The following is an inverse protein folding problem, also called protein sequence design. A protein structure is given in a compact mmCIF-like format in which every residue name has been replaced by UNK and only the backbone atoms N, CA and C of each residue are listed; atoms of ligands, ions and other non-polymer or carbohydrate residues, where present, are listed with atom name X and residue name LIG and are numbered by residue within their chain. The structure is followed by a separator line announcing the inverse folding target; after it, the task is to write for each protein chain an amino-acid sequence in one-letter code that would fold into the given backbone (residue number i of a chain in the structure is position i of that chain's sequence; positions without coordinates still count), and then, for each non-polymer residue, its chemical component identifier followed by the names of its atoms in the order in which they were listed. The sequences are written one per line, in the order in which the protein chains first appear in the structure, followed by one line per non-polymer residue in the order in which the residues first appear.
data_IF_916117210992
#
_entry.id   IF_916117210992
#
_cell.length_a   1.000
_cell.length_b   1.000
_cell.length_c   1.000
_cell.angle_alpha   90.00
_cell.angle_beta   90.00
_cell.angle_gamma   90.00
#
_symmetry.space_group_name_H-M   'P 1'
#
loop_
_entity.id
_entity.type
_entity.pdbx_description
1 polymer ?
#
# COMPACT_ATOMS: atom_id res chain seq x y z
N UNK A 1 -2.53 -7.68 -17.65
CA UNK A 1 -3.81 -6.77 -17.41
C UNK A 1 -4.48 -7.38 -16.60
N UNK A 2 -5.35 -7.03 -15.47
CA UNK A 2 -6.21 -7.19 -14.66
C UNK A 2 -7.24 -7.62 -14.99
N UNK A 3 -8.46 -8.39 -14.56
CA UNK A 3 -9.61 -8.31 -15.58
C UNK A 3 -10.43 -7.05 -14.70
N UNK A 4 -11.17 -6.73 -15.09
CA UNK A 4 -12.01 -5.60 -14.73
C UNK A 4 -13.00 -5.61 -13.01
N UNK A 5 -13.05 -6.72 -12.54
CA UNK A 5 -14.46 -7.40 -11.89
C UNK A 5 -12.59 -7.24 -10.36
N UNK A 6 -11.49 -6.87 -10.81
CA UNK A 6 -10.34 -7.21 -9.68
C UNK A 6 -10.28 -5.97 -9.25
N UNK A 7 -10.16 -5.16 -10.49
CA UNK A 7 -9.83 -3.52 -10.85
C UNK A 7 -11.32 -2.62 -10.02
N UNK A 8 -12.45 -3.10 -9.83
CA UNK A 8 -13.53 -2.35 -9.34
C UNK A 8 -13.25 -3.30 -7.81
N UNK A 9 -13.09 -4.29 -7.51
CA UNK A 9 -13.01 -4.64 -5.81
C UNK A 9 -11.90 -4.20 -5.58
N UNK A 10 -10.94 -3.48 -5.85
CA UNK A 10 -9.44 -3.25 -5.19
C UNK A 10 -10.01 -2.11 -4.10
N UNK A 11 -10.58 -0.66 -4.64
CA UNK A 11 -11.29 0.46 -3.75
C UNK A 11 -11.87 -0.08 -2.28
N UNK A 12 -12.73 -1.15 -2.38
CA UNK A 12 -13.39 -2.07 -1.37
C UNK A 12 -12.04 -2.43 -0.31
N UNK A 13 -11.13 -3.29 -0.95
CA UNK A 13 -9.93 -3.91 0.01
C UNK A 13 -9.41 -2.87 0.32
N UNK A 14 -9.12 -1.40 -0.28
CA UNK A 14 -8.49 -0.25 0.34
C UNK A 14 -8.89 0.28 1.29
N UNK A 15 -10.36 0.45 1.37
CA UNK A 15 -11.37 0.53 2.49
C UNK A 15 -11.22 -0.14 3.55
N UNK A 16 -11.15 -1.62 3.04
CA UNK A 16 -10.94 -2.44 4.50
C UNK A 16 -9.67 -2.60 5.44
N UNK A 17 -8.54 -2.34 4.44
CA UNK A 17 -7.26 -2.31 5.10
C UNK A 17 -7.47 -0.84 5.88
N UNK A 18 -7.58 0.07 5.90
CA UNK A 18 -7.86 1.45 6.29
C UNK A 18 -8.47 1.31 7.82
N UNK A 19 -9.69 0.15 7.53
CA UNK A 19 -10.76 0.60 8.75
C UNK A 19 -9.61 -0.62 9.83
N UNK A 20 -9.19 -1.66 9.09
CA UNK A 20 -8.48 -2.75 10.11
C UNK A 20 -7.36 -1.92 10.60
N UNK A 21 -6.61 -0.81 9.98
CA UNK A 21 -5.46 -0.11 10.31
C UNK A 21 -6.30 1.04 11.65
N UNK A 22 -7.20 1.47 10.93
CA UNK A 22 -8.00 2.40 12.42
C UNK A 22 -8.17 1.55 13.83
N UNK A 23 -8.68 0.43 13.87
CA UNK A 23 -8.96 -0.66 14.81
C UNK A 23 -7.83 -0.80 15.36
N UNK A 24 -6.54 -1.01 15.05
CA UNK A 24 -5.48 -1.38 15.32
C UNK A 24 -4.75 0.40 16.59
N UNK A 25 -5.30 0.84 16.16
CA UNK A 25 -4.98 2.75 16.30
C UNK A 25 -4.01 2.82 15.47
N UNK A 26 -3.31 4.24 15.87
CA UNK A 26 -2.36 5.00 15.54
C UNK A 26 -0.87 5.30 16.04
N UNK A 27 0.09 5.41 15.52
CA UNK A 27 1.36 5.59 15.54
C UNK A 27 1.98 3.67 15.54
N UNK A 28 1.48 3.12 14.86
CA UNK A 28 1.60 2.10 13.99
C UNK A 28 2.90 2.24 13.05
N UNK A 29 4.04 0.86 12.88
CA UNK A 29 5.28 1.30 11.87
C UNK A 29 4.25 1.27 10.35
N UNK A 30 4.92 1.75 9.30
CA UNK A 30 4.29 1.05 7.75
C UNK A 30 4.34 -0.36 7.70
N UNK A 31 2.94 -0.95 7.45
CA UNK A 31 2.64 -2.19 6.94
C UNK A 31 2.52 -2.60 5.21
N UNK A 32 3.12 -3.24 4.84
CA UNK A 32 3.09 -3.55 3.48
C UNK A 32 2.71 -4.92 3.32
N UNK A 33 1.29 -4.75 2.56
CA UNK A 33 0.69 -6.06 2.49
C UNK A 33 0.68 -6.28 0.36
N UNK A 34 1.20 -7.59 0.45
CA UNK A 34 0.28 -8.44 -0.74
C UNK A 34 -1.09 -8.65 -0.69
N UNK A 35 -1.36 -8.42 -1.92
CA UNK A 35 -2.85 -8.53 -2.81
C UNK A 35 -2.89 -9.55 -3.11
N UNK A 36 -3.96 -10.58 -3.51
CA UNK A 36 -3.72 -11.82 -3.88
C UNK A 36 -5.11 -12.02 -4.50
N UNK A 37 -5.24 -12.21 -5.53
CA UNK A 37 -6.62 -12.82 -6.34
C UNK A 37 -6.56 -14.30 -5.96
N UNK A 38 -7.52 -14.60 -5.47
CA UNK A 38 -8.07 -16.49 -5.78
C UNK A 38 -9.47 -16.50 -6.06
N UNK A 39 -9.57 -17.07 -6.88
CA UNK A 39 -11.13 -17.54 -7.44
C UNK A 39 -11.66 -18.67 -6.29
N UNK A 40 -12.49 -18.61 -5.67
CA UNK A 40 -13.01 -19.47 -4.38
C UNK A 40 -13.32 -20.74 -5.29
N UNK A 41 -14.16 -20.86 -6.04
CA UNK A 41 -14.56 -21.85 -7.09
C UNK A 41 -14.48 -21.73 -8.89
N UNK A 42 -14.11 -22.74 -9.23
CA UNK A 42 -14.04 -22.51 -10.37
C UNK A 42 -15.25 -22.17 -11.23
N UNK A 43 -14.93 -21.06 -12.32
CA UNK A 43 -16.41 -20.50 -12.81
C UNK A 43 -16.91 -19.82 -12.01
N UNK A 44 -16.92 -19.77 -10.75
CA UNK A 44 -17.66 -18.39 -9.86
C UNK A 44 -17.40 -17.03 -9.87
N UNK A 45 -18.36 -16.07 -10.47
CA UNK A 45 -18.25 -14.33 -10.23
C UNK A 45 -17.48 -14.58 -9.08
N UNK A 46 -17.82 -15.07 -8.16
CA UNK A 46 -16.88 -14.53 -6.65
C UNK A 46 -15.29 -14.45 -7.17
N UNK A 47 -14.85 -13.24 -6.50
CA UNK A 47 -13.56 -12.89 -6.41
C UNK A 47 -13.42 -12.73 -5.45
N UNK A 48 -12.56 -12.95 -4.49
CA UNK A 48 -12.11 -12.59 -3.26
C UNK A 48 -10.11 -12.25 -3.82
N UNK A 49 -9.81 -10.97 -2.98
CA UNK A 49 -8.81 -10.51 -2.67
C UNK A 49 -8.46 -10.48 -1.33
N UNK A 50 -7.31 -11.37 -1.04
CA UNK A 50 -6.57 -11.59 -0.31
C UNK A 50 -5.70 -11.31 0.44
N UNK A 51 -5.40 -9.94 1.50
CA UNK A 51 -4.60 -9.32 1.97
C UNK A 51 -3.95 -10.21 2.96
N UNK A 52 -2.08 -9.78 2.85
CA UNK A 52 -1.20 -10.91 3.78
C UNK A 52 -0.26 -9.61 3.96
N UNK A 53 0.00 -10.12 5.24
CA UNK A 53 1.62 -8.73 5.52
C UNK A 53 2.69 -9.27 4.90
N UNK A 54 3.51 -8.67 3.89
CA UNK A 54 4.22 -8.85 3.35
C UNK A 54 5.35 -9.58 4.23
N UNK A 55 6.24 -10.57 4.12
CA UNK A 55 7.49 -11.37 4.77
C UNK A 55 8.74 -9.95 4.52
N UNK A 56 8.27 -8.75 4.30
CA UNK A 56 9.26 -8.02 4.28
C UNK A 56 9.12 -6.53 5.07
N UNK A 57 10.05 -7.05 6.42
CA UNK A 57 10.00 -5.95 7.25
C UNK A 57 10.11 -4.32 6.52
N UNK A 58 9.66 -3.64 6.74
CA UNK A 58 9.73 -1.83 6.02
C UNK A 58 10.41 -1.45 7.72
N UNK A 59 12.03 -0.79 7.60
CA UNK A 59 12.82 -0.55 8.76
C UNK A 59 12.31 0.64 8.79
N UNK A 60 11.20 1.49 8.77
CA UNK A 60 10.41 2.55 9.35
C UNK A 60 9.88 3.18 10.40
N UNK A 61 10.37 4.07 10.98
CA UNK A 61 9.82 4.27 12.21
C UNK A 61 8.04 5.16 11.80
N UNK A 62 7.30 5.08 12.98
CA UNK A 62 5.66 6.07 12.54
C UNK A 62 6.16 6.80 12.66
N UNK A 63 5.20 7.97 11.90
CA UNK A 63 5.37 9.53 11.43
C UNK A 63 7.21 10.10 10.68
N UNK A 64 7.68 9.14 10.09
CA UNK A 64 8.74 9.58 9.50
C UNK A 64 8.26 10.10 8.21
N UNK A 65 8.87 11.47 7.58
CA UNK A 65 8.09 12.15 6.78
C UNK A 65 7.68 11.69 5.82
N UNK A 66 6.51 11.37 5.31
CA UNK A 66 5.65 10.09 4.82
C UNK A 66 5.22 11.03 3.55
N UNK A 67 5.79 11.93 2.53
CA UNK A 67 5.22 11.89 0.98
C UNK A 67 5.07 10.67 0.34
N UNK A 68 3.64 10.52 -0.27
CA UNK A 68 3.56 9.35 -0.47
C UNK A 68 4.69 8.71 -2.05
N UNK A 69 5.52 9.56 -2.11
CA UNK A 69 6.43 9.67 -2.96
C UNK A 69 7.80 9.27 -2.50
N UNK A 70 8.32 9.70 -1.47
CA UNK A 70 9.22 8.88 -0.33
C UNK A 70 8.96 7.31 -0.02
N UNK A 71 7.92 7.35 0.32
CA UNK A 71 7.39 5.96 0.75
C UNK A 71 7.21 4.92 -0.52
N UNK A 72 6.70 5.15 -1.99
CA UNK A 72 6.59 4.42 -3.04
C UNK A 72 8.46 4.31 -3.61
N UNK A 73 8.82 5.25 -3.45
CA UNK A 73 10.43 4.96 -3.76
C UNK A 73 10.77 4.40 -3.12
N UNK A 74 10.64 3.66 -1.00
CA UNK A 74 11.50 3.20 -0.63
C UNK A 74 10.65 1.05 -0.68
N UNK A 75 9.73 1.34 -1.35
CA UNK A 75 8.92 -0.05 -1.83
C UNK A 75 9.88 -0.32 -3.12
N UNK A 76 10.28 0.47 -4.17
CA UNK A 76 10.56 0.46 -5.12
C UNK A 76 12.38 0.03 -4.71
N UNK A 77 12.64 0.64 -4.08
CA UNK A 77 14.36 0.19 -3.81
C UNK A 77 14.34 -0.91 -3.49
N UNK A 78 13.16 -1.37 -1.98
CA UNK A 78 13.35 -2.51 -1.50
C UNK A 78 12.67 -4.16 -2.04
N UNK A 79 12.29 -3.89 -3.67
CA UNK A 79 11.41 -4.97 -4.19
C UNK A 79 12.75 -5.02 -5.72
N UNK A 80 13.60 -4.18 -5.67
CA UNK A 80 14.73 -4.09 -6.69
C UNK A 80 15.85 -4.50 -6.19
N UNK A 81 16.33 -4.96 -4.83
CA UNK A 81 17.31 -5.49 -4.49
C UNK A 81 17.36 -7.15 -4.63
N UNK A 82 18.05 -7.89 -5.50
CA UNK A 82 18.35 -8.85 -6.18
C UNK A 82 18.34 -9.73 -4.95
N UNK A 83 18.87 -9.63 -3.71
CA UNK A 83 19.00 -10.74 -2.82
C UNK A 83 17.51 -10.97 -2.12
N UNK A 84 16.42 -10.01 -2.59
CA UNK A 84 15.15 -10.26 -2.15
C UNK A 84 14.09 -10.94 -3.00
N UNK A 85 14.51 -10.96 -3.98
CA UNK A 85 14.21 -11.69 -5.63
C UNK A 85 13.67 -13.10 -5.25
N UNK A 86 14.65 -14.01 -4.38
CA UNK A 86 14.54 -15.55 -4.54
C UNK A 86 12.85 -15.63 -3.00
N UNK A 87 13.18 -14.57 -2.23
CA UNK A 87 12.39 -14.86 -1.14
C UNK A 87 11.09 -14.51 -1.62
N UNK A 88 11.32 -13.46 -2.52
CA UNK A 88 10.06 -12.59 -3.09
C UNK A 88 9.09 -13.88 -4.37
N UNK A 89 10.05 -14.62 -4.71
CA UNK A 89 9.49 -15.69 -6.12
C UNK A 89 8.98 -16.98 -5.22
N UNK A 90 9.03 -17.50 -3.60
CA UNK A 90 9.32 -18.53 -2.80
C UNK A 90 7.57 -18.26 -2.03
N UNK A 91 7.37 -16.88 -1.91
CA UNK A 91 6.35 -16.29 -1.27
C UNK A 91 4.96 -16.27 -2.36
N UNK A 92 5.42 -15.71 -3.71
CA UNK A 92 4.79 -15.59 -4.45
C UNK A 92 4.03 -17.19 -5.14
N UNK A 93 4.98 -18.24 -5.21
CA UNK A 93 4.72 -19.06 -5.49
C UNK A 93 3.92 -20.36 -4.51
N UNK A 94 4.23 -19.83 -2.92
CA UNK A 94 3.46 -20.67 -2.25
C UNK A 94 2.01 -21.09 -2.32
N UNK A 95 1.46 -20.59 -2.88
CA UNK A 95 -0.36 -20.42 -2.71
C UNK A 95 -0.63 -20.44 -4.49
N UNK A 96 -1.81 -21.40 -4.48
CA UNK A 96 -2.29 -20.90 -6.19
C UNK A 96 -3.24 -20.10 -6.01
N UNK A 97 -2.87 -18.84 -5.96
CA UNK A 97 -3.58 -17.61 -5.94
C UNK A 97 -2.63 -16.86 -7.23
N UNK A 98 -3.43 -15.63 -8.21
CA UNK A 98 -2.51 -14.62 -8.50
C UNK A 98 -2.38 -13.45 -8.28
N UNK A 99 -0.98 -13.02 -7.59
CA UNK A 99 -0.50 -11.52 -7.32
C UNK A 99 -1.35 -10.68 -8.05
N UNK A 100 -1.61 -9.76 -7.37
CA UNK A 100 -2.67 -8.21 -7.58
C UNK A 100 -2.22 -7.15 -7.90
N UNK A 101 -1.52 -6.95 -6.76
CA UNK A 101 -0.39 -5.89 -6.19
C UNK A 101 -0.20 -5.74 -4.88
N UNK A 102 0.58 -4.40 -4.34
CA UNK A 102 0.54 -4.56 -3.35
C UNK A 102 -0.19 -3.16 -2.40
N UNK A 103 -0.25 -3.43 -1.01
CA UNK A 103 -1.02 -1.88 -0.08
C UNK A 103 -0.28 -1.83 0.81
N UNK A 104 0.33 -0.67 0.61
CA UNK A 104 1.12 -0.63 1.77
C UNK A 104 -0.22 0.64 2.73
N UNK A 105 0.51 0.88 4.12
CA UNK A 105 -0.25 1.73 5.16
C UNK A 105 0.66 2.10 5.99
N UNK A 106 1.13 4.12 6.02
CA UNK A 106 1.60 4.16 6.71
C UNK A 106 1.02 5.59 7.10
N UNK A 107 1.74 6.29 8.07
CA UNK A 107 0.93 7.28 9.12
C UNK A 107 2.51 8.07 9.16
N UNK A 108 1.76 9.32 8.61
CA UNK A 108 2.45 10.95 8.56
C UNK A 108 2.12 12.01 9.22
N UNK A 109 2.92 13.06 8.45
CA UNK A 109 2.00 14.32 8.34
C UNK A 109 1.19 15.30 7.34
N UNK A 110 0.12 15.57 7.65
CA UNK A 110 0.12 15.93 6.06
C UNK A 110 0.86 17.36 5.53
N UNK A 111 1.39 17.85 6.39
CA UNK A 111 2.50 18.97 5.85
C UNK A 111 3.66 19.12 6.83
N UNK A 112 4.51 19.69 7.20
CA UNK A 112 5.77 20.08 8.01
C UNK A 112 5.26 19.92 9.45
N UNK A 113 5.43 18.71 10.22
CA UNK A 113 5.65 18.51 11.68
C UNK A 113 5.72 20.22 12.23
N UNK A 114 4.94 20.05 13.37
CA UNK A 114 5.32 21.16 14.34
C UNK A 114 7.11 20.91 15.55
N UNK A 115 8.13 22.06 15.52
CA UNK A 115 9.11 21.44 15.86
C UNK A 115 9.64 20.43 16.95
N UNK A 116 8.71 20.59 18.23
CA UNK A 116 8.59 20.09 19.57
C UNK A 116 7.45 18.94 19.38
N UNK A 117 6.78 19.01 18.58
CA UNK A 117 6.02 17.66 18.40
C UNK A 117 6.37 16.07 17.85
N UNK A 118 5.76 15.64 19.59
CA UNK A 118 6.32 14.04 19.26
C UNK A 118 4.96 13.23 19.04
N UNK A 119 5.03 12.42 18.13
CA UNK A 119 4.59 11.53 17.52
C UNK A 119 3.35 10.88 18.63
N UNK A 120 2.08 10.73 18.37
CA UNK A 120 0.66 10.23 18.46
C UNK A 120 -0.10 11.12 19.43
N UNK A 121 0.34 12.41 19.85
CA UNK A 121 -0.17 13.46 20.97
C UNK A 121 -1.14 14.26 19.71
N UNK A 122 -2.01 13.58 19.24
CA UNK A 122 -2.52 15.22 18.73
C UNK A 122 -3.14 16.24 19.33
N UNK A 123 -3.34 16.46 20.85
CA UNK A 123 -3.41 17.48 21.67
C UNK A 123 -2.59 18.16 21.77
N UNK A 124 -1.39 18.03 21.60
CA UNK A 124 -0.40 18.69 21.35
C UNK A 124 -0.02 19.50 20.10
N UNK A 125 -0.57 18.67 18.85
CA UNK A 125 -0.96 19.48 17.52
C UNK A 125 -1.94 21.00 17.87
N UNK A 126 -1.51 22.34 18.01
CA UNK A 126 -2.37 23.40 17.80
C UNK A 126 -3.13 23.21 16.81
N UNK A 127 -4.78 24.05 16.98
CA UNK A 127 -5.59 23.81 15.83
C UNK A 127 -5.27 24.19 14.13
N UNK A 128 -3.97 25.00 14.21
CA UNK A 128 -3.80 25.77 13.18
C UNK A 128 -2.10 24.66 12.62
N UNK A 129 -2.00 24.27 13.41
CA UNK A 129 -0.51 22.85 13.03
C UNK A 129 -1.86 21.71 12.04
N UNK A 130 -0.98 21.20 11.61
CA UNK A 130 -1.67 19.96 10.54
C UNK A 130 -1.32 18.83 11.21
N UNK A 131 -2.50 18.20 10.54
CA UNK A 131 -2.98 16.94 11.44
C UNK A 131 -1.76 15.64 10.91
N UNK A 132 -1.44 14.13 11.74
CA UNK A 132 -1.52 13.29 11.52
C UNK A 132 -2.37 12.86 10.46
N UNK A 133 -2.16 12.22 9.60
CA UNK A 133 -2.68 11.56 8.28
C UNK A 133 -2.27 9.91 8.17
N UNK A 134 -3.22 8.98 8.19
CA UNK A 134 -2.95 7.86 7.33
C UNK A 134 -3.04 7.91 6.10
N UNK A 135 -2.30 7.65 5.57
CA UNK A 135 -2.04 6.95 4.12
C UNK A 135 -1.89 5.42 3.73
N UNK A 136 -3.46 5.19 3.34
CA UNK A 136 -3.52 3.83 2.53
C UNK A 136 -3.24 4.27 1.10
N UNK A 137 -2.05 3.29 0.34
CA UNK A 137 -2.07 3.05 -1.21
C UNK A 137 -1.68 1.80 -1.22
N UNK A 138 -2.75 1.57 -2.39
CA UNK A 138 -2.73 0.24 -3.35
C UNK A 138 -2.09 0.57 -4.60
N UNK A 139 -1.41 -0.32 -5.17
CA UNK A 139 -0.98 -0.90 -6.68
C UNK A 139 -0.93 -1.62 -7.20
N UNK A 140 -2.07 -1.60 -8.22
CA UNK A 140 -2.16 -2.73 -9.12
C UNK A 140 -1.08 -3.42 -10.11
N UNK A 141 -0.83 -4.56 -10.57
CA UNK A 141 0.16 -5.15 -11.50
C UNK A 141 -0.35 -4.38 -13.12
N UNK A 142 -1.65 -3.68 -13.27
CA UNK A 142 -1.61 -2.70 -14.39
C UNK A 142 -1.10 -1.40 -14.16
N UNK A 143 -0.38 -0.86 -12.49
CA UNK A 143 0.14 0.15 -12.13
C UNK A 143 -0.80 1.37 -12.01
N UNK A 144 -2.27 0.81 -11.63
CA UNK A 144 -2.82 1.90 -11.18
C UNK A 144 -2.28 2.19 -9.89
N UNK A 145 -2.89 3.27 -9.16
CA UNK A 145 -2.91 3.38 -7.88
C UNK A 145 -4.42 3.85 -7.15
N UNK A 146 -4.35 3.42 -6.22
CA UNK A 146 -6.11 3.37 -5.11
C UNK A 146 -5.14 4.10 -3.80
N UNK A 147 -5.57 5.05 -3.95
CA UNK A 147 -5.37 6.13 -1.72
C UNK A 147 -6.53 6.27 -1.65
N UNK A 148 -6.15 6.38 -0.65
CA UNK A 148 -7.25 7.01 0.81
C UNK A 148 -6.06 7.87 1.90
N UNK A 149 -6.67 9.09 2.46
CA UNK A 149 -5.78 9.34 3.38
C UNK A 149 -6.70 9.70 4.29
N UNK A 150 -6.40 9.13 5.80
CA UNK A 150 -7.82 9.91 6.91
C UNK A 150 -6.71 10.79 7.95
N UNK A 151 -7.39 11.46 8.03
CA UNK A 151 -6.88 12.51 9.25
C UNK A 151 -6.72 12.03 10.29
N UNK A 152 -6.57 12.19 11.28
CA UNK A 152 -6.55 11.17 12.92
C UNK A 152 -8.00 12.29 13.68
N UNK A 153 -8.69 11.35 14.22
CA UNK A 153 -9.97 12.32 14.74
C UNK A 153 -11.09 12.33 13.24
N UNK A 154 -10.64 12.15 12.29
CA UNK A 154 -12.05 12.23 10.91
C UNK A 154 -12.48 11.30 10.59
N UNK A 155 -13.98 11.03 9.89
CA UNK A 155 -13.92 10.26 9.39
C UNK A 155 -13.24 9.62 8.28
N UNK A 156 -14.27 8.00 7.29
CA UNK A 156 -13.20 7.69 6.57
C UNK A 156 -13.57 8.27 5.26
N UNK A 157 -12.07 8.46 4.16
CA UNK A 157 -12.14 9.31 3.62
C UNK A 157 -12.41 8.69 1.95
N UNK A 158 -12.80 9.11 0.93
CA UNK A 158 -13.29 8.40 0.11
C UNK A 158 -11.82 7.91 -1.22
N UNK A 159 -11.71 6.61 -1.46
CA UNK A 159 -10.53 6.37 -2.39
C UNK A 159 -10.66 6.96 -3.92
N UNK A 160 -9.26 7.33 -4.17
CA UNK A 160 -8.90 8.46 -5.15
C UNK A 160 -8.36 7.14 -5.83
N UNK A 161 -8.46 7.19 -7.25
CA UNK A 161 -7.99 6.35 -8.26
C UNK A 161 -7.22 7.09 -9.28
N UNK A 162 -6.12 6.47 -9.11
CA UNK A 162 -4.80 7.53 -10.58
C UNK A 162 -4.81 6.06 -11.54
N UNK A 163 -5.19 6.26 -12.80
CA UNK A 163 -5.24 5.49 -13.70
C UNK A 163 -3.71 5.10 -14.05
N UNK A 164 -2.79 5.60 -13.52
CA UNK A 164 -1.22 5.31 -13.99
C UNK A 164 -0.56 6.29 -13.28
N UNK A 165 0.86 5.85 -12.37
CA UNK A 165 1.47 6.81 -11.53
C UNK A 165 1.84 7.53 -12.35
N UNK A 166 2.14 8.66 -12.44
CA UNK A 166 2.72 9.84 -13.10
C UNK A 166 4.46 9.84 -12.97
N UNK A 167 5.41 10.20 -14.00
CA UNK A 167 6.06 10.63 -13.43
C UNK A 167 6.97 11.37 -12.64
N UNK A 168 6.11 12.27 -12.10
CA UNK A 168 5.88 13.41 -10.55
C UNK A 168 5.76 12.46 -10.15
N UNK A 169 5.21 11.65 -10.04
CA UNK A 169 4.13 10.92 -8.70
C UNK A 169 5.24 9.37 -8.03
N UNK A 170 5.72 9.32 -9.23
CA UNK A 170 6.51 7.71 -9.55
C UNK A 170 8.23 7.98 -9.50
N UNK A 171 9.26 9.12 -9.91
CA UNK A 171 10.18 9.04 -10.37
C UNK A 171 11.15 7.72 -10.67
N UNK A 172 10.48 6.92 -11.25
CA UNK A 172 10.98 5.90 -12.59
C UNK A 172 10.89 4.50 -11.93
N UNK A 173 10.04 3.96 -10.78
CA UNK A 173 10.70 3.00 -10.28
C UNK A 173 9.73 1.93 -10.21
N UNK A 174 8.25 2.27 -10.24
CA UNK A 174 7.50 1.42 -10.02
C UNK A 174 6.87 0.58 -11.10
N UNK A 175 6.95 0.84 -12.58
CA UNK A 175 6.29 -0.52 -13.25
C UNK A 175 7.39 -1.41 -13.54
N UNK A 176 8.40 -1.02 -13.92
CA UNK A 176 9.45 -2.10 -13.81
C UNK A 176 9.73 -3.15 -12.82
N UNK A 177 9.81 -2.84 -11.85
CA UNK A 177 9.61 -3.77 -10.58
C UNK A 177 8.30 -4.72 -10.58
N UNK A 178 6.80 -3.55 -10.37
CA UNK A 178 6.17 -4.67 -10.98
C UNK A 178 5.59 -6.14 -11.99
N UNK A 179 6.63 -5.74 -13.38
CA UNK A 179 6.32 -5.89 -14.11
C UNK A 179 7.67 -7.15 -14.28
N UNK A 180 8.84 -7.25 -13.11
CA UNK A 180 9.51 -8.21 -12.91
C UNK A 180 8.86 -9.13 -11.50
N UNK A 181 8.20 -8.24 -10.75
CA UNK A 181 7.29 -9.44 -10.24
C UNK A 181 6.24 -10.39 -10.51
N UNK A 182 5.90 -9.34 -11.73
CA UNK A 182 4.24 -10.40 -12.66
C UNK A 182 5.09 -11.22 -13.47
N UNK A 183 6.51 -11.12 -13.82
CA UNK A 183 7.58 -12.01 -14.66
C UNK A 183 7.65 -13.19 -13.59
N UNK A 184 7.71 -13.02 -12.36
CA UNK A 184 8.43 -13.76 -11.42
C UNK A 184 7.37 -14.97 -10.81
N UNK A 185 5.79 -14.29 -11.35
CA UNK A 185 4.71 -15.39 -11.35
C UNK A 185 4.27 -15.98 -11.98
N UNK A 186 5.07 -15.43 -13.97
CA UNK A 186 4.94 -16.16 -14.63
C UNK A 186 5.88 -17.14 -15.35
N UNK A 187 6.67 -17.06 -14.59
CA UNK A 187 7.52 -18.40 -14.97
C UNK A 187 7.88 -19.44 -14.46
N UNK A 188 6.43 -19.72 -14.08
CA UNK A 188 6.09 -21.63 -13.64
C UNK A 188 4.85 -22.09 -14.49
#
# INVERSE_FOLDING_TARGET
MLSPQITVALPEVVTRIEEKAEDLGWDVPPVLFALFHRQLVKGSPLHLIEVEASPFALDLKPGSDSSLAGVLNLLVGFISIPENAPGLTEWLDATHRTFVGYALVCEGFQYTPYADYAYGDINMVPAMADAEVRIVVAIDTDGRCYETRRVRGEGPQPITVHDGLTPQLLAGAIPDVLSRLVTATHHL
#
